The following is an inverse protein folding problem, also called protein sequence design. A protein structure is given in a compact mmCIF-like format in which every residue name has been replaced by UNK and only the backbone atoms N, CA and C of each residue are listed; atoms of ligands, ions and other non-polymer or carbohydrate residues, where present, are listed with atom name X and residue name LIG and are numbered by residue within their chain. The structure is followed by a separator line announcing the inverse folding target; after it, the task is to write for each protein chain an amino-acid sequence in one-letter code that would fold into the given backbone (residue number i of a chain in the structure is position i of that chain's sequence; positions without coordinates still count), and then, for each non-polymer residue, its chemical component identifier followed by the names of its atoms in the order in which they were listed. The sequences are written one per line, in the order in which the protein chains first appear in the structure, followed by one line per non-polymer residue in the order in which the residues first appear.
data_IF_763721759633
#
_entry.id   IF_763721759633
#
_cell.length_a   1.000
_cell.length_b   1.000
_cell.length_c   1.000
_cell.angle_alpha   90.00
_cell.angle_beta   90.00
_cell.angle_gamma   90.00
#
_symmetry.space_group_name_H-M   'P 1'
#
loop_
_entity.id
_entity.type
_entity.pdbx_description
1 polymer ?
#
# COMPACT_ATOMS: atom_id res chain seq x y z
N UNK A 1 22.81 -22.24 0.99
CA UNK A 1 21.89 -22.17 1.93
C UNK A 1 21.68 -21.07 2.41
N UNK A 2 20.61 -20.25 1.43
CA UNK A 2 19.90 -18.92 1.47
C UNK A 2 19.95 -18.84 3.22
N UNK A 3 20.45 -17.56 3.57
CA UNK A 3 20.20 -16.91 4.74
C UNK A 3 18.80 -17.11 5.19
N UNK A 4 18.10 -17.51 5.99
CA UNK A 4 16.45 -17.74 6.39
C UNK A 4 16.57 -16.28 6.98
N UNK A 5 16.56 -15.05 6.74
CA UNK A 5 16.18 -13.57 7.05
C UNK A 5 15.13 -13.92 7.84
N UNK A 6 14.58 -13.42 8.76
CA UNK A 6 13.48 -12.70 9.11
C UNK A 6 12.42 -12.12 8.13
N UNK A 7 10.84 -12.87 8.20
CA UNK A 7 9.89 -12.74 7.40
C UNK A 7 9.41 -11.39 7.44
N UNK A 8 9.09 -10.84 6.59
CA UNK A 8 8.52 -9.10 7.19
C UNK A 8 7.03 -9.09 7.49
N UNK A 9 6.07 -9.39 8.32
CA UNK A 9 4.77 -10.05 9.15
C UNK A 9 4.58 -8.20 9.65
N UNK A 10 3.59 -7.67 8.15
CA UNK A 10 3.50 -6.54 8.76
C UNK A 10 1.88 -5.59 8.03
N UNK A 11 1.48 -4.84 8.27
CA UNK A 11 0.17 -4.42 7.99
C UNK A 11 0.51 -2.54 7.17
N UNK A 12 -0.04 -2.16 6.09
CA UNK A 12 -0.16 -0.62 5.77
C UNK A 12 -0.69 0.24 6.80
N UNK A 13 -0.06 1.26 6.83
CA UNK A 13 -0.60 2.46 7.51
C UNK A 13 -1.50 3.35 6.65
N UNK A 14 -2.48 2.82 5.56
CA UNK A 14 -3.56 3.30 5.13
C UNK A 14 -4.60 4.70 5.64
N UNK A 15 -4.66 5.21 4.51
CA UNK A 15 -5.76 6.17 5.10
C UNK A 15 -4.80 7.66 5.92
N UNK A 16 -3.83 7.35 6.18
CA UNK A 16 -2.68 8.20 7.56
C UNK A 16 -2.59 9.03 6.70
N UNK A 17 -1.09 9.42 5.62
CA UNK A 17 -0.21 10.17 5.18
C UNK A 17 -0.90 10.38 3.99
N UNK A 18 -1.72 9.00 2.86
CA UNK A 18 -2.85 9.60 1.99
C UNK A 18 -4.27 9.49 2.29
N UNK A 19 -5.39 10.05 2.03
CA UNK A 19 -6.42 9.91 2.46
C UNK A 19 -6.77 8.97 1.30
N UNK A 20 -8.02 8.41 1.64
CA UNK A 20 -8.72 7.23 1.25
C UNK A 20 -10.34 7.27 1.93
N UNK A 21 -11.40 7.87 1.22
CA UNK A 21 -12.47 8.18 1.72
C UNK A 21 -13.15 6.99 2.56
N UNK A 22 -13.30 5.60 1.69
CA UNK A 22 -14.01 4.29 2.19
C UNK A 22 -12.91 4.28 3.57
N UNK A 23 -11.75 4.27 3.99
CA UNK A 23 -11.55 3.52 5.30
C UNK A 23 -11.88 5.19 6.52
N UNK A 24 -11.47 6.27 5.79
CA UNK A 24 -12.39 6.95 7.08
C UNK A 24 -13.15 8.41 6.73
N UNK A 25 -14.40 7.62 6.29
CA UNK A 25 -15.51 8.94 5.77
C UNK A 25 -15.91 9.87 6.60
N UNK A 26 -15.53 9.78 8.04
CA UNK A 26 -15.80 10.57 8.69
C UNK A 26 -15.29 12.36 7.87
N UNK A 27 -13.89 12.31 7.91
CA UNK A 27 -13.55 13.09 7.08
C UNK A 27 -13.60 14.04 5.91
N UNK A 28 -14.22 13.39 5.04
CA UNK A 28 -15.26 13.44 3.99
C UNK A 28 -16.62 13.98 3.96
N UNK A 29 -17.36 13.86 5.43
CA UNK A 29 -18.77 13.99 5.94
C UNK A 29 -19.15 15.63 5.23
N UNK A 30 -20.08 15.55 4.69
CA UNK A 30 -20.53 16.87 4.29
C UNK A 30 -19.75 17.68 2.72
N UNK A 31 -18.98 16.70 2.24
CA UNK A 31 -18.23 17.04 1.31
C UNK A 31 -18.66 16.83 -0.22
N UNK A 32 -18.50 17.30 -1.54
CA UNK A 32 -18.27 16.55 -2.64
C UNK A 32 -17.04 15.71 -2.83
N UNK A 33 -16.15 15.96 -2.27
CA UNK A 33 -14.57 15.63 -2.71
C UNK A 33 -14.84 13.72 -2.30
N UNK A 34 -13.94 12.89 -3.11
CA UNK A 34 -13.77 11.51 -3.27
C UNK A 34 -12.19 11.64 -3.35
N UNK A 35 -11.52 12.42 -3.02
CA UNK A 35 -10.43 11.99 -2.92
C UNK A 35 -9.46 13.07 -2.18
N UNK A 36 -8.09 13.08 -1.28
CA UNK A 36 -7.42 13.70 -0.58
C UNK A 36 -7.49 15.24 -1.66
N UNK A 37 -7.21 15.12 -3.18
CA UNK A 37 -6.69 16.49 -4.06
C UNK A 37 -8.15 16.94 -4.09
N UNK A 38 -9.45 16.35 -4.21
CA UNK A 38 -10.60 17.22 -3.89
C UNK A 38 -11.10 17.67 -2.40
N UNK A 39 -10.06 16.79 -1.67
CA UNK A 39 -10.12 17.47 -0.75
C UNK A 39 -9.96 18.32 0.01
N UNK A 40 -8.75 18.54 0.04
CA UNK A 40 -7.92 19.80 0.39
C UNK A 40 -8.48 21.20 -0.65
N UNK A 41 -9.01 20.90 -1.53
CA UNK A 41 -9.33 21.88 -2.87
C UNK A 41 -10.54 22.10 -2.42
N UNK A 42 -11.79 21.51 -1.55
CA UNK A 42 -12.96 22.24 -1.70
C UNK A 42 -12.80 22.51 -0.16
N UNK A 43 -12.08 22.57 0.54
CA UNK A 43 -11.92 23.13 1.79
C UNK A 43 -11.56 23.83 2.39
N UNK A 44 -9.97 24.60 1.52
CA UNK A 44 -9.06 25.41 1.83
C UNK A 44 -8.23 25.29 2.34
N UNK A 45 -8.57 26.24 3.39
CA UNK A 45 -7.72 26.75 4.67
C UNK A 45 -7.69 25.67 5.82
N UNK A 46 -9.38 25.19 5.82
CA UNK A 46 -9.79 24.80 6.79
C UNK A 46 -9.36 23.13 6.72
N UNK A 47 -8.81 22.97 5.86
CA UNK A 47 -7.94 21.50 5.53
C UNK A 47 -6.84 20.87 6.28
N UNK A 48 -6.23 22.32 6.86
CA UNK A 48 -4.89 22.14 7.53
C UNK A 48 -5.42 21.51 8.88
N UNK A 49 -6.52 22.17 9.79
CA UNK A 49 -6.55 21.83 10.65
C UNK A 49 -7.62 20.03 11.44
N UNK A 50 -7.75 20.17 10.24
CA UNK A 50 -8.67 18.88 9.93
C UNK A 50 -7.62 17.84 10.04
N UNK A 51 -6.88 17.65 9.28
CA UNK A 51 -5.74 17.10 8.69
C UNK A 51 -4.70 16.56 9.58
N UNK A 52 -3.94 18.00 10.17
CA UNK A 52 -3.32 17.72 11.55
C UNK A 52 -4.17 16.85 12.56
N UNK A 53 -4.94 17.42 12.94
CA UNK A 53 -5.84 16.48 14.17
C UNK A 53 -5.82 15.06 13.47
N UNK A 54 -6.43 14.34 12.67
CA UNK A 54 -5.73 13.01 11.89
C UNK A 54 -4.88 12.59 12.09
N UNK A 55 -3.41 13.31 11.15
CA UNK A 55 -2.59 12.72 11.55
C UNK A 55 -2.07 12.34 12.88
N UNK A 56 -2.24 13.32 13.73
CA UNK A 56 -1.84 12.96 15.61
C UNK A 56 -3.00 12.18 16.05
N UNK A 57 -4.23 11.55 15.82
CA UNK A 57 -5.12 10.67 16.68
C UNK A 57 -5.44 9.37 15.60
N UNK A 58 -5.13 9.39 14.47
CA UNK A 58 -5.62 8.20 13.68
C UNK A 58 -4.70 7.08 13.82
N UNK A 59 -3.10 6.95 13.50
CA UNK A 59 -2.47 6.68 14.01
C UNK A 59 -1.14 7.03 15.03
N UNK A 60 -0.80 6.58 16.31
CA UNK A 60 -0.26 6.86 17.28
C UNK A 60 1.07 6.10 17.83
N UNK A 61 1.62 6.65 18.50
CA UNK A 61 2.66 5.62 19.09
C UNK A 61 2.49 4.15 20.10
N UNK A 62 0.97 4.41 20.70
CA UNK A 62 0.66 3.25 21.63
C UNK A 62 0.28 2.20 20.09
N UNK A 63 -0.10 2.62 18.76
CA UNK A 63 -0.43 2.03 17.66
C UNK A 63 0.88 1.07 17.11
N UNK A 64 1.85 1.58 17.17
CA UNK A 64 3.41 0.68 16.88
C UNK A 64 3.51 -0.38 18.10
N UNK A 65 3.26 0.76 19.39
CA UNK A 65 3.90 -0.75 20.72
C UNK A 65 2.47 -1.52 20.27
N UNK A 66 1.24 -1.66 19.97
CA UNK A 66 0.43 -2.57 19.93
C UNK A 66 0.76 -3.80 19.03
N UNK A 67 1.28 -3.18 17.69
CA UNK A 67 2.15 -4.19 16.79
C UNK A 67 2.88 -5.12 16.72
N UNK A 68 4.04 -4.43 17.70
CA UNK A 68 5.37 -5.25 17.89
C UNK A 68 4.84 -6.44 18.73
N UNK A 69 3.95 -5.72 20.08
CA UNK A 69 3.21 -6.59 21.09
C UNK A 69 2.61 -7.78 20.73
N UNK A 70 1.83 -7.85 19.38
CA UNK A 70 1.16 -9.15 18.61
C UNK A 70 2.09 -9.78 17.28
N UNK A 71 3.37 -9.69 17.76
CA UNK A 71 4.67 -10.24 16.83
C UNK A 71 4.55 -9.49 15.90
N UNK A 72 4.04 -8.45 15.28
CA UNK A 72 4.39 -7.89 13.64
C UNK A 72 5.93 -7.55 13.65
N UNK A 73 6.30 -7.22 12.60
CA UNK A 73 7.60 -6.50 12.44
C UNK A 73 7.64 -5.69 11.71
N UNK A 74 6.88 -5.32 10.55
CA UNK A 74 6.83 -4.23 10.15
C UNK A 74 5.91 -3.24 9.77
N UNK A 75 5.85 -2.20 8.59
CA UNK A 75 4.96 -1.49 8.77
C UNK A 75 5.11 -0.80 7.13
N UNK A 76 4.11 -0.57 6.25
CA UNK A 76 4.05 -0.16 5.06
C UNK A 76 3.36 1.57 4.88
N UNK A 77 4.48 2.20 4.83
CA UNK A 77 3.52 3.53 4.72
C UNK A 77 3.62 4.46 3.20
N UNK A 78 2.22 4.61 2.85
CA UNK A 78 1.25 4.80 1.52
C UNK A 78 1.94 6.98 2.07
N UNK A 79 2.89 7.56 0.59
CA UNK A 79 3.15 8.65 0.77
C UNK A 79 2.49 9.34 -0.47
N UNK A 80 2.48 10.46 -0.40
CA UNK A 80 1.70 11.29 -1.71
C UNK A 80 2.79 12.22 -2.18
N UNK A 81 2.86 12.32 -3.63
CA UNK A 81 4.28 13.35 -4.12
C UNK A 81 4.28 14.97 -3.45
N UNK A 82 3.16 15.06 -2.77
CA UNK A 82 3.11 15.99 -1.74
C UNK A 82 3.81 16.42 -0.43
N UNK A 83 4.34 15.16 0.07
CA UNK A 83 4.96 15.20 1.33
C UNK A 83 5.96 16.23 1.68
N UNK A 84 6.58 16.35 1.02
CA UNK A 84 7.72 17.54 1.39
C UNK A 84 6.86 19.05 1.13
N UNK A 85 5.75 19.24 0.75
CA UNK A 85 5.05 20.69 0.43
C UNK A 85 5.69 20.94 -0.86
N UNK A 86 5.36 22.19 -1.04
CA UNK A 86 5.61 23.50 -2.68
C UNK A 86 6.64 23.23 -2.90
N UNK A 87 7.55 23.20 -3.91
CA UNK A 87 6.89 23.22 -5.24
C UNK A 87 6.72 22.21 -6.22
N UNK A 88 5.38 21.42 -6.24
CA UNK A 88 5.00 20.36 -7.01
C UNK A 88 4.23 20.81 -8.00
N UNK A 89 4.74 19.88 -9.42
CA UNK A 89 3.59 20.19 -10.56
C UNK A 89 2.08 20.62 -10.37
N UNK A 90 1.69 21.78 -10.92
CA UNK A 90 -0.22 22.16 -11.08
C UNK A 90 -0.45 21.02 -11.89
N UNK A 91 -1.68 20.58 -11.26
CA UNK A 91 -2.79 19.90 -12.05
C UNK A 91 -4.58 20.94 -11.80
N UNK A 92 -5.06 20.56 -12.64
CA UNK A 92 -5.97 21.52 -13.25
C UNK A 92 -7.50 21.45 -11.75
N UNK A 93 -7.16 19.92 -11.59
CA UNK A 93 -7.77 19.60 -10.27
C UNK A 93 -7.93 19.90 -9.17
N UNK A 94 -6.72 20.82 -8.81
CA UNK A 94 -6.19 21.73 -7.48
C UNK A 94 -7.04 22.93 -7.43
N UNK A 95 -7.68 23.36 -8.55
CA UNK A 95 -8.57 24.32 -8.27
C UNK A 95 -8.10 25.74 -8.53
N UNK A 96 -8.46 26.67 -7.76
CA UNK A 96 -7.98 27.69 -7.61
C UNK A 96 -6.52 27.77 -6.92
N UNK A 97 -5.90 27.02 -6.35
CA UNK A 97 -5.00 26.65 -5.30
C UNK A 97 -3.73 26.32 -6.09
N UNK A 98 -2.56 26.88 -6.58
CA UNK A 98 -1.80 25.93 -6.47
C UNK A 98 -1.02 25.01 -6.37
N UNK A 99 -1.36 25.33 -4.94
CA UNK A 99 -0.86 23.97 -3.83
C UNK A 99 -1.65 23.95 -2.81
N UNK A 100 -2.77 23.32 -3.44
CA UNK A 100 -3.80 23.05 -2.27
C UNK A 100 -3.48 21.99 -1.39
N UNK A 101 -2.53 20.84 -1.14
CA UNK A 101 -2.01 19.98 -0.12
C UNK A 101 -1.56 20.74 1.28
N UNK A 102 -1.87 20.17 2.26
CA UNK A 102 -1.45 20.60 3.89
C UNK A 102 -0.24 20.26 4.16
N UNK A 103 0.38 21.11 4.35
CA UNK A 103 2.21 20.67 4.44
C UNK A 103 2.13 20.39 6.30
N UNK A 104 3.21 19.57 6.45
CA UNK A 104 3.72 18.95 7.55
C UNK A 104 3.42 17.26 7.83
N UNK A 105 3.12 16.69 6.92
CA UNK A 105 3.33 15.41 6.36
C UNK A 105 4.69 15.04 6.84
N UNK A 106 5.72 15.63 6.25
CA UNK A 106 7.31 15.01 6.97
C UNK A 106 7.33 14.69 8.00
N UNK A 107 7.14 15.81 9.08
CA UNK A 107 7.32 15.68 10.19
C UNK A 107 6.45 14.80 11.23
N UNK A 108 5.04 14.12 10.43
CA UNK A 108 4.56 13.09 11.18
C UNK A 108 5.19 11.85 10.66
N UNK A 109 5.80 11.58 9.54
CA UNK A 109 6.68 10.74 8.72
C UNK A 109 7.94 10.38 9.98
N UNK A 110 8.66 11.54 9.75
CA UNK A 110 9.72 11.38 10.99
C UNK A 110 9.38 10.73 12.62
N UNK A 111 8.26 10.97 13.04
CA UNK A 111 7.99 10.33 13.98
C UNK A 111 7.25 9.06 14.14
N UNK A 112 7.00 8.65 12.85
CA UNK A 112 6.72 7.35 12.44
C UNK A 112 8.19 6.22 12.42
N UNK A 113 8.80 6.83 11.92
CA UNK A 113 10.46 6.66 11.83
C UNK A 113 10.72 6.05 13.14
N UNK A 114 10.61 7.18 14.27
CA UNK A 114 10.83 7.06 15.45
C UNK A 114 10.26 6.15 16.02
N UNK A 115 8.93 6.08 16.29
CA UNK A 115 8.10 4.91 16.82
C UNK A 115 8.71 3.66 16.26
N UNK A 116 8.94 3.39 15.16
CA UNK A 116 9.57 2.17 14.27
C UNK A 116 10.44 1.46 15.02
N UNK A 117 11.38 2.57 15.39
CA UNK A 117 13.01 2.32 15.51
C UNK A 117 12.44 1.37 17.19
N UNK A 118 11.72 2.73 18.01
CA UNK A 118 11.88 2.22 19.18
C UNK A 118 11.58 0.82 19.54
N UNK A 119 10.23 0.13 18.97
CA UNK A 119 9.29 -0.61 18.90
C UNK A 119 10.22 -2.07 17.88
N UNK A 120 11.11 -1.50 17.30
CA UNK A 120 11.93 -2.88 16.32
C UNK A 120 11.28 -3.11 15.05
N UNK A 121 9.80 -2.03 14.54
CA UNK A 121 9.19 -2.44 13.58
C UNK A 121 10.65 -2.10 12.19
N UNK A 122 10.50 -2.77 11.27
CA UNK A 122 10.85 -2.05 9.84
C UNK A 122 9.75 -1.04 8.53
N UNK A 123 10.13 -0.58 8.14
CA UNK A 123 9.76 0.74 7.56
C UNK A 123 9.91 0.21 6.31
N UNK A 124 8.76 0.32 4.96
CA UNK A 124 8.64 0.70 3.67
C UNK A 124 7.93 1.59 3.38
N UNK A 125 8.56 2.55 2.59
CA UNK A 125 8.20 4.20 2.25
C UNK A 125 7.66 3.29 0.94
N UNK A 126 6.59 3.86 0.98
CA UNK A 126 5.73 3.77 -0.31
C UNK A 126 5.50 5.09 -0.93
N UNK A 127 6.08 5.59 -2.32
CA UNK A 127 5.18 6.66 -3.18
C UNK A 127 3.99 6.23 -3.79
N UNK A 128 2.75 6.14 -3.22
CA UNK A 128 1.24 5.94 -2.99
C UNK A 128 0.76 6.71 -4.03
N UNK A 129 1.06 7.98 -4.17
CA UNK A 129 0.22 8.73 -5.20
C UNK A 129 0.98 9.89 -6.05
N UNK A 130 1.23 9.69 -7.01
CA UNK A 130 2.10 10.52 -8.06
C UNK A 130 1.28 11.68 -8.66
N UNK A 131 2.39 12.45 -8.94
CA UNK A 131 1.26 13.88 -9.59
C UNK A 131 1.02 13.71 -10.82
N UNK A 132 -0.63 14.20 -11.63
CA UNK A 132 -1.06 13.42 -12.10
C UNK A 132 -1.74 11.67 -12.18
N UNK A 133 -1.20 11.67 -10.63
CA UNK A 133 -2.11 10.22 -11.09
C UNK A 133 -1.35 8.99 -11.59
N UNK A 134 -1.05 8.13 -11.07
CA UNK A 134 -0.58 6.88 -11.91
C UNK A 134 -2.00 5.78 -12.00
N UNK A 135 -2.67 5.51 -11.40
CA UNK A 135 -3.79 4.74 -11.44
C UNK A 135 -5.14 5.14 -11.84
N UNK A 136 -5.76 6.26 -11.82
CA UNK A 136 -6.88 6.35 -11.27
C UNK A 136 -7.76 6.58 -10.67
N UNK A 137 -7.29 5.69 -9.56
CA UNK A 137 -7.94 5.87 -8.45
C UNK A 137 -8.13 6.78 -7.61
N UNK A 138 -8.58 6.64 -6.07
CA UNK A 138 -8.93 7.78 -5.41
C UNK A 138 -7.40 7.87 -4.69
N UNK A 139 -6.80 6.43 -4.14
CA UNK A 139 -5.71 6.30 -3.48
C UNK A 139 -4.68 6.66 -4.17
N UNK A 140 -4.51 6.96 -5.07
CA UNK A 140 -3.62 7.78 -6.69
C UNK A 140 -3.52 9.02 -5.97
N UNK A 141 -4.39 9.66 -5.50
CA UNK A 141 -4.52 11.01 -4.99
C UNK A 141 -5.46 11.57 -6.16
N UNK A 142 -5.91 11.32 -7.22
CA UNK A 142 -6.83 12.20 -8.05
C UNK A 142 -7.73 11.00 -9.16
N UNK A 143 -8.66 10.74 -8.54
CA UNK A 143 -9.66 9.78 -9.28
C UNK A 143 -10.43 10.16 -10.28
N UNK A 144 -10.11 9.06 -11.30
CA UNK A 144 -10.41 8.98 -13.19
C UNK A 144 -9.62 10.16 -13.51
N UNK A 145 -8.46 10.38 -13.20
CA UNK A 145 -6.72 11.03 -13.87
C UNK A 145 -5.96 9.61 -13.93
N UNK A 146 -5.15 9.52 -14.73
CA UNK A 146 -3.94 8.82 -15.18
C UNK A 146 -3.37 9.42 -16.29
N UNK A 147 -2.94 10.79 -15.62
CA UNK A 147 -1.35 11.42 -16.53
C UNK A 147 -0.41 11.71 -16.00
N UNK A 148 -0.15 10.70 -14.73
CA UNK A 148 1.59 10.93 -14.43
C UNK A 148 2.62 10.40 -15.51
N UNK A 149 2.29 9.45 -16.09
CA UNK A 149 3.53 8.67 -17.77
C UNK A 149 3.49 9.71 -18.45
N UNK A 150 2.53 11.13 -19.01
CA UNK A 150 2.41 11.95 -20.03
C UNK A 150 2.81 12.84 -19.52
N UNK A 151 3.86 13.17 -18.76
CA UNK A 151 4.36 14.26 -18.87
C UNK A 151 5.69 14.49 -18.03
N UNK A 152 7.06 14.71 -18.78
CA UNK A 152 8.37 14.89 -18.13
C UNK A 152 8.52 15.62 -16.61
N UNK A 153 8.04 16.59 -16.51
CA UNK A 153 7.69 17.19 -14.92
C UNK A 153 7.11 16.24 -13.89
N UNK A 154 6.09 15.41 -14.34
CA UNK A 154 5.70 14.66 -13.35
C UNK A 154 6.09 13.38 -12.94
N UNK A 155 6.94 13.02 -13.60
CA UNK A 155 8.18 11.88 -14.14
C UNK A 155 9.47 12.23 -12.89
N UNK A 156 10.07 13.74 -13.24
CA UNK A 156 11.13 14.18 -12.71
C UNK A 156 10.61 14.30 -11.24
N UNK A 157 9.49 14.95 -10.75
CA UNK A 157 8.88 15.48 -9.41
C UNK A 157 8.63 13.85 -8.53
N UNK A 158 8.47 12.82 -9.15
CA UNK A 158 8.29 11.34 -8.22
C UNK A 158 9.57 11.34 -8.07
N UNK A 159 10.44 10.83 -9.06
CA UNK A 159 11.87 10.70 -8.80
C UNK A 159 12.68 12.04 -7.53
N UNK A 160 12.26 12.72 -8.22
CA UNK A 160 12.81 14.07 -7.00
C UNK A 160 12.27 13.77 -5.14
N UNK A 161 11.06 13.35 -5.32
CA UNK A 161 10.64 12.62 -3.83
C UNK A 161 11.01 11.45 -2.94
N UNK A 162 11.60 10.73 -3.93
CA UNK A 162 11.96 9.07 -3.49
C UNK A 162 13.29 9.41 -3.57
N UNK A 163 14.16 10.63 -4.11
CA UNK A 163 15.58 11.14 -3.88
C UNK A 163 15.88 11.82 -2.46
N UNK A 164 14.87 12.57 -2.11
CA UNK A 164 14.67 13.20 -0.96
C UNK A 164 14.35 12.16 0.66
N UNK A 165 13.27 11.39 -0.11
CA UNK A 165 13.41 10.33 0.94
C UNK A 165 14.57 9.20 1.66
N UNK A 166 15.02 8.98 0.52
CA UNK A 166 16.34 8.85 0.56
C UNK A 166 17.07 9.42 1.36
N UNK A 167 17.92 10.29 0.87
CA UNK A 167 18.77 11.18 1.19
C UNK A 167 18.22 11.76 2.87
N UNK A 168 16.88 11.71 2.98
CA UNK A 168 16.65 12.10 4.08
C UNK A 168 17.13 10.82 5.41
N UNK A 169 16.71 9.44 5.17
CA UNK A 169 16.27 8.49 6.18
C UNK A 169 17.37 7.40 6.03
N UNK A 170 17.99 7.67 4.99
CA UNK A 170 19.65 6.95 4.38
C UNK A 170 20.23 5.90 5.72
N UNK A 171 19.84 7.08 7.19
CA UNK A 171 20.58 6.60 8.02
C UNK A 171 19.77 5.93 9.47
N UNK A 172 18.68 6.09 8.60
CA UNK A 172 17.76 5.78 9.54
C UNK A 172 17.56 4.29 10.33
N UNK A 173 17.92 3.50 11.61
CA UNK A 173 17.52 1.95 11.79
C UNK A 173 16.55 1.58 11.06
N UNK A 174 15.24 1.93 11.21
CA UNK A 174 14.26 1.51 10.53
C UNK A 174 13.72 1.56 9.60
N UNK A 175 14.47 2.44 8.70
CA UNK A 175 14.37 2.04 6.84
C UNK A 175 14.71 0.41 6.61
N UNK A 176 13.51 -0.02 5.86
CA UNK A 176 14.17 -1.40 5.37
C UNK A 176 14.35 -1.26 3.98
N UNK A 177 12.94 -0.23 3.21
CA UNK A 177 12.95 -0.21 1.70
C UNK A 177 12.54 1.11 1.64
N UNK A 178 12.51 1.38 -0.14
CA UNK A 178 11.49 2.52 -0.65
C UNK A 178 11.07 1.54 -2.07
N UNK A 179 9.59 1.85 -1.59
CA UNK A 179 8.64 1.64 -3.04
C UNK A 179 8.72 2.61 -4.17
N UNK A 180 8.91 2.50 -5.13
CA UNK A 180 8.93 3.73 -6.14
C UNK A 180 7.90 3.99 -6.85
N UNK A 181 6.58 3.31 -6.73
CA UNK A 181 5.52 3.84 -7.46
C UNK A 181 4.20 3.29 -6.88
N UNK A 182 3.47 2.66 -6.26
CA UNK A 182 1.98 1.99 -6.21
C UNK A 182 1.32 2.02 -6.80
N UNK A 183 1.18 0.60 -7.53
CA UNK A 183 -0.01 0.03 -8.53
C UNK A 183 -0.46 1.33 -9.54
N UNK A 184 0.70 1.82 -10.43
CA UNK A 184 0.59 1.88 -11.72
C UNK A 184 0.16 1.47 -12.80
N UNK A 185 -1.20 1.74 -13.44
CA UNK A 185 -2.43 1.56 -14.21
C UNK A 185 -1.88 0.28 -15.37
N UNK A 186 -3.00 -0.52 -15.92
CA UNK A 186 -1.93 -2.09 -16.52
C UNK A 186 -1.86 -1.69 -17.39
N UNK A 187 -2.53 -0.38 -18.46
CA UNK A 187 -2.24 0.13 -19.56
C UNK A 187 -1.55 1.61 -19.83
N UNK A 188 -0.19 1.68 -18.60
CA UNK A 188 0.62 2.14 -18.70
C UNK A 188 1.76 1.25 -19.48
N UNK A 189 2.88 1.89 -20.14
CA UNK A 189 3.93 0.82 -21.19
C UNK A 189 4.51 0.36 -20.16
N UNK A 190 4.61 -1.36 -20.24
CA UNK A 190 5.67 -1.99 -19.19
C UNK A 190 7.36 -1.31 -19.22
N UNK A 191 7.23 -0.59 -21.16
CA UNK A 191 9.11 -0.69 -20.66
C UNK A 191 9.30 0.79 -19.97
N UNK A 192 8.09 1.76 -20.08
CA UNK A 192 8.13 3.04 -19.32
C UNK A 192 8.56 2.69 -17.95
N UNK A 193 7.53 2.07 -17.47
CA UNK A 193 7.46 1.82 -16.16
C UNK A 193 9.04 1.21 -15.32
N UNK A 194 9.64 0.29 -16.36
CA UNK A 194 11.14 -0.43 -16.12
C UNK A 194 12.15 0.91 -16.23
N UNK A 195 11.76 1.78 -17.41
CA UNK A 195 12.78 3.05 -17.52
C UNK A 195 12.75 3.57 -16.08
N UNK A 196 11.09 4.17 -15.80
CA UNK A 196 10.80 4.47 -14.57
C UNK A 196 12.08 3.34 -12.83
N UNK A 197 11.86 3.02 -13.30
CA UNK A 197 11.92 1.78 -11.84
C UNK A 197 13.50 1.83 -11.93
N UNK A 198 14.36 2.07 -13.51
CA UNK A 198 15.74 1.95 -13.44
C UNK A 198 15.99 3.09 -12.70
N UNK A 199 15.45 4.51 -13.04
CA UNK A 199 15.97 5.87 -13.09
C UNK A 199 15.56 5.90 -11.20
N UNK A 200 14.46 5.30 -10.98
CA UNK A 200 14.39 5.46 -9.29
C UNK A 200 15.32 4.53 -8.46
N UNK A 201 15.97 3.50 -8.70
CA UNK A 201 17.30 2.96 -8.23
C UNK A 201 18.14 3.67 -8.04
N UNK A 202 18.43 4.33 -9.12
CA UNK A 202 19.84 5.17 -9.84
C UNK A 202 19.69 5.87 -8.45
N UNK A 203 18.85 7.00 -8.54
CA UNK A 203 18.35 7.87 -7.47
C UNK A 203 18.45 7.75 -6.10
N UNK A 204 17.77 6.33 -5.74
CA UNK A 204 18.15 6.11 -4.23
C UNK A 204 19.59 5.13 -4.40
N UNK A 205 19.85 4.82 -4.95
CA UNK A 205 21.17 4.05 -4.58
C UNK A 205 22.61 5.27 -4.87
N UNK A 206 22.25 6.60 -4.78
CA UNK A 206 23.08 7.59 -4.58
C UNK A 206 23.15 7.78 -3.10
N UNK A 207 22.26 7.27 -2.17
CA UNK A 207 22.04 7.68 -0.33
C UNK A 207 21.66 6.63 0.23
N UNK A 208 21.60 5.25 -0.26
CA UNK A 208 20.88 4.11 0.00
C UNK A 208 21.97 2.99 -0.47
N UNK A 209 22.64 2.21 0.13
CA UNK A 209 23.66 1.24 0.02
C UNK A 209 22.87 0.25 -0.03
N UNK A 210 22.79 -0.89 -1.21
CA UNK A 210 21.93 -1.99 -1.43
C UNK A 210 21.91 -3.12 0.14
N UNK A 211 23.18 -3.15 0.65
CA UNK A 211 22.90 -3.70 1.54
C UNK A 211 22.01 -3.40 2.99
N UNK A 212 22.03 -1.81 2.87
CA UNK A 212 20.80 -1.80 3.99
C UNK A 212 19.87 -1.37 3.64
N UNK A 213 19.23 -0.97 2.51
CA UNK A 213 17.91 -0.69 1.91
C UNK A 213 17.52 -0.88 0.85
N UNK A 214 16.25 -1.80 0.46
CA UNK A 214 15.67 -2.65 -0.37
C UNK A 214 15.50 -1.61 -1.38
N UNK A 215 15.13 -1.41 -2.85
CA UNK A 215 14.55 -1.11 -3.29
C UNK A 215 13.28 -2.05 -4.19
N UNK A 216 11.83 -1.24 -3.53
CA UNK A 216 10.84 -1.79 -4.33
C UNK A 216 10.02 -0.99 -5.67
N UNK A 217 9.23 -2.71 -6.47
CA UNK A 217 8.71 -2.15 -7.88
C UNK A 217 7.21 -3.05 -7.56
N UNK A 218 6.14 -2.37 -7.50
CA UNK A 218 4.91 -2.89 -8.23
C UNK A 218 4.93 -3.37 -9.68
N UNK A 219 3.99 -4.74 -9.46
CA UNK A 219 3.74 -5.43 -10.55
C UNK A 219 2.88 -4.28 -11.50
N UNK A 220 2.42 -3.69 -11.25
CA UNK A 220 1.09 -2.73 -11.60
C UNK A 220 0.47 -3.25 -12.75
N UNK A 221 0.01 -4.62 -11.92
CA UNK A 221 -1.18 -5.37 -12.10
C UNK A 221 -0.88 -6.19 -13.61
N UNK A 222 0.14 -6.41 -13.82
CA UNK A 222 0.56 -7.40 -15.04
C UNK A 222 1.16 -8.77 -14.89
N UNK A 223 1.28 -9.69 -15.37
CA UNK A 223 1.75 -10.79 -15.76
C UNK A 223 3.67 -10.80 -15.01
N UNK A 224 3.83 -11.33 -14.22
CA UNK A 224 5.16 -11.25 -13.61
C UNK A 224 6.41 -11.68 -14.80
N UNK A 225 5.76 -12.33 -15.77
CA UNK A 225 6.72 -12.92 -16.60
C UNK A 225 7.18 -11.13 -17.70
N UNK A 226 6.15 -10.59 -17.90
CA UNK A 226 6.90 -9.25 -18.02
C UNK A 226 8.15 -8.93 -17.22
N UNK A 227 8.66 -9.31 -16.61
CA UNK A 227 9.56 -8.78 -15.70
C UNK A 227 10.92 -10.01 -15.32
N UNK A 228 10.84 -11.17 -16.31
CA UNK A 228 11.75 -11.93 -16.41
C UNK A 228 12.87 -11.31 -16.74
N UNK A 229 14.08 -11.46 -16.21
CA UNK A 229 15.43 -10.76 -16.64
C UNK A 229 15.31 -9.23 -16.15
N UNK A 230 14.38 -8.92 -15.32
CA UNK A 230 14.60 -7.55 -14.73
C UNK A 230 15.14 -6.97 -13.61
N UNK A 231 16.16 -6.46 -13.43
CA UNK A 231 16.74 -5.79 -12.30
C UNK A 231 17.43 -6.59 -11.80
N UNK A 232 18.41 -7.85 -11.85
CA UNK A 232 18.96 -8.74 -11.44
C UNK A 232 20.27 -8.49 -10.92
N UNK A 233 20.43 -9.55 -10.32
CA UNK A 233 22.21 -9.53 -9.88
C UNK A 233 23.04 -9.89 -10.86
N UNK A 234 24.26 -8.99 -10.45
CA UNK A 234 24.52 -8.79 -10.38
C UNK A 234 24.66 -7.15 -10.19
N UNK A 235 24.10 -6.83 -11.84
CA UNK A 235 23.98 -5.31 -11.67
C UNK A 235 23.02 -4.73 -10.68
N UNK A 236 22.03 -5.25 -10.49
CA UNK A 236 20.82 -4.54 -9.26
C UNK A 236 20.92 -5.72 -8.33
N UNK A 237 21.06 -4.65 -6.78
CA UNK A 237 21.51 -5.22 -6.18
C UNK A 237 19.85 -4.89 -4.55
N UNK A 238 19.92 -6.14 -4.17
CA UNK A 238 18.24 -5.19 -2.91
C UNK A 238 17.30 -5.00 -3.26
N UNK A 239 16.75 -5.76 -4.76
CA UNK A 239 15.66 -5.61 -5.13
C UNK A 239 14.73 -5.97 -4.70
N UNK A 240 12.75 -5.59 -4.70
CA UNK A 240 11.97 -6.69 -4.47
C UNK A 240 10.60 -6.06 -5.73
N UNK A 241 10.32 -7.15 -5.63
CA UNK A 241 9.03 -7.18 -6.47
C UNK A 241 7.44 -7.13 -5.97
N UNK A 242 6.82 -6.12 -5.56
CA UNK A 242 5.83 -6.19 -5.15
C UNK A 242 4.59 -6.32 -5.79
N UNK A 243 3.59 -7.39 -5.19
CA UNK A 243 2.18 -7.60 -5.39
C UNK A 243 1.22 -7.50 -4.78
N UNK A 244 0.44 -7.25 -5.39
CA UNK A 244 -1.40 -7.10 -4.37
C UNK A 244 -2.14 -8.10 -5.42
N UNK A 245 -3.05 -8.92 -3.85
CA UNK A 245 -4.03 -10.08 -4.14
C UNK A 245 -4.53 -9.64 -3.26
N UNK A 246 -6.13 -9.35 -4.01
CA UNK A 246 -7.59 -9.09 -3.53
C UNK A 246 -8.31 -10.00 -4.24
N UNK A 247 -9.82 -10.66 -3.64
CA UNK A 247 -10.56 -11.38 -4.30
C UNK A 247 -11.72 -10.92 -4.44
N UNK A 248 -11.68 -9.07 -4.80
CA UNK A 248 -13.14 -8.60 -4.33
C UNK A 248 -13.56 -7.60 -5.59
N UNK A 249 -12.58 -7.23 -6.71
CA UNK A 249 -12.60 -6.52 -7.56
C UNK A 249 -13.15 -6.68 -8.72
N UNK A 250 -12.77 -8.01 -9.01
CA UNK A 250 -12.83 -8.98 -10.82
C UNK A 250 -14.64 -9.66 -10.58
N UNK A 251 -15.20 -9.56 -11.68
CA UNK A 251 -16.91 -9.94 -11.65
C UNK A 251 -16.62 -11.77 -11.10
N UNK A 252 -15.22 -12.48 -11.65
CA UNK A 252 -14.91 -13.64 -11.37
C UNK A 252 -14.96 -14.32 -10.42
N UNK A 253 -14.36 -12.76 -9.08
CA UNK A 253 -14.25 -13.18 -7.49
C UNK A 253 -15.39 -12.85 -6.93
N UNK A 254 -15.95 -11.81 -7.28
CA UNK A 254 -17.32 -11.31 -6.57
C UNK A 254 -18.54 -12.88 -6.92
N UNK A 255 -18.55 -13.49 -7.54
CA UNK A 255 -19.13 -14.42 -7.89
C UNK A 255 -19.08 -15.89 -7.11
N UNK A 256 -17.79 -15.88 -6.84
CA UNK A 256 -17.42 -16.88 -5.48
C UNK A 256 -17.74 -16.97 -4.30
N UNK A 257 -18.70 -18.47 -3.92
CA UNK A 257 -18.54 -18.43 -2.12
C UNK A 257 -17.08 -18.41 -1.47
N UNK A 258 -17.54 -18.53 -0.59
CA UNK A 258 -16.08 -18.94 0.77
C UNK A 258 -15.36 -19.76 0.23
N UNK A 259 -15.82 -21.04 -0.33
CA UNK A 259 -14.90 -22.05 -0.90
C UNK A 259 -14.43 -22.25 -1.88
N UNK A 260 -14.69 -21.55 -2.84
CA UNK A 260 -13.97 -20.62 -4.70
C UNK A 260 -12.63 -19.37 -3.61
N UNK A 261 -13.00 -19.16 -2.87
CA UNK A 261 -12.37 -18.01 -2.31
C UNK A 261 -10.75 -18.65 -1.85
N UNK A 262 -10.90 -19.58 -0.76
CA UNK A 262 -10.31 -19.94 -0.04
C UNK A 262 -9.48 -21.15 -0.56
N UNK A 263 -9.95 -22.03 -2.50
CA UNK A 263 -9.38 -22.57 -3.05
C UNK A 263 -8.44 -21.82 -3.67
N UNK A 264 -8.96 -21.11 -4.04
CA UNK A 264 -7.92 -19.85 -5.28
C UNK A 264 -6.61 -19.38 -4.25
N UNK A 265 -6.79 -18.93 -3.16
CA UNK A 265 -6.24 -18.41 -2.67
C UNK A 265 -4.62 -19.63 -2.02
N UNK A 266 -5.49 -20.95 -1.56
CA UNK A 266 -4.33 -22.22 -1.31
C UNK A 266 -3.91 -22.99 -2.74
N UNK A 267 -4.79 -22.76 -3.82
CA UNK A 267 -4.38 -23.43 -4.52
C UNK A 267 -3.54 -22.78 -5.98
N UNK A 268 -4.46 -21.69 -6.84
CA UNK A 268 -3.82 -20.95 -7.53
C UNK A 268 -2.67 -19.82 -7.21
N UNK A 269 -3.23 -18.72 -6.05
CA UNK A 269 -2.31 -17.84 -5.52
C UNK A 269 -0.54 -18.54 -4.90
N UNK A 270 -0.80 -19.68 -4.68
CA UNK A 270 0.26 -20.54 -4.01
C UNK A 270 1.01 -21.36 -5.30
N UNK A 271 0.44 -21.61 -6.45
CA UNK A 271 1.15 -21.94 -7.86
C UNK A 271 1.41 -20.76 -8.32
N UNK A 272 1.02 -19.81 -8.03
CA UNK A 272 1.48 -18.44 -8.81
C UNK A 272 2.89 -17.83 -7.76
N UNK A 273 2.56 -18.28 -6.80
CA UNK A 273 3.93 -17.61 -5.45
C UNK A 273 5.09 -18.96 -5.60
N UNK A 274 4.43 -20.24 -6.55
CA UNK A 274 5.84 -21.18 -6.47
C UNK A 274 6.42 -20.76 -7.91
N UNK A 275 5.85 -20.49 -8.72
CA UNK A 275 6.24 -19.61 -10.27
C UNK A 275 6.87 -18.62 -10.41
N UNK A 276 6.51 -17.19 -9.62
CA UNK A 276 7.18 -15.87 -9.14
C UNK A 276 8.68 -16.32 -8.57
N UNK A 277 8.74 -17.10 -7.64
CA UNK A 277 9.69 -17.70 -6.70
C UNK A 277 11.02 -18.30 -7.61
N UNK A 278 10.52 -19.13 -8.47
CA UNK A 278 11.17 -20.01 -9.44
C UNK A 278 11.82 -19.36 -10.95
N UNK A 279 10.59 -18.62 -11.27
CA UNK A 279 11.16 -18.02 -12.65
C UNK A 279 11.80 -16.55 -12.59
N UNK A 280 11.13 -15.05 -11.55
CA UNK A 280 11.50 -14.60 -11.85
C UNK A 280 12.81 -14.30 -11.29
N UNK A 281 13.31 -14.63 -10.20
CA UNK A 281 14.30 -14.46 -9.67
C UNK A 281 14.42 -13.57 -8.81
N UNK A 282 13.64 -12.81 -8.27
CA UNK A 282 13.92 -11.50 -7.12
C UNK A 282 12.75 -12.10 -6.23
N UNK A 283 13.07 -11.79 -5.10
CA UNK A 283 12.60 -11.38 -3.64
C UNK A 283 11.51 -10.89 -3.82
N UNK A 284 10.03 -10.79 -3.29
CA UNK A 284 8.87 -10.89 -3.42
C UNK A 284 7.94 -10.47 -2.07
N UNK A 285 7.71 -9.11 -1.97
CA UNK A 285 6.17 -9.31 -1.12
C UNK A 285 4.50 -9.41 -1.78
N UNK A 286 4.09 -9.28 -1.13
CA UNK A 286 2.74 -9.56 -1.03
C UNK A 286 2.25 -7.53 -0.32
N UNK A 287 2.73 -6.66 -0.65
CA UNK A 287 2.68 -5.42 -0.40
C UNK A 287 0.87 -5.33 0.17
N UNK A 288 0.23 -5.69 -0.31
CA UNK A 288 -1.38 -5.77 -0.30
C UNK A 288 -2.12 -6.71 -0.08
N UNK A 289 -2.99 -7.32 0.74
CA UNK A 289 -4.19 -8.40 0.78
C UNK A 289 -4.87 -8.13 2.10
N UNK A 290 -5.91 -8.67 2.21
CA UNK A 290 -7.12 -8.11 3.10
C UNK A 290 -8.24 -9.16 3.15
N UNK A 291 -9.04 -9.30 4.30
CA UNK A 291 -10.14 -10.23 4.23
C UNK A 291 -11.45 -9.81 3.40
N UNK A 292 -11.44 -8.72 2.65
CA UNK A 292 -12.48 -7.78 1.92
C UNK A 292 -12.87 -8.47 0.69
N UNK A 293 -14.15 -9.18 0.69
CA UNK A 293 -14.73 -9.87 0.16
C UNK A 293 -16.12 -8.99 -0.53
N UNK A 294 -16.47 -8.26 -0.13
CA UNK A 294 -17.65 -7.28 -0.31
C UNK A 294 -17.03 -5.68 -1.07
N UNK A 295 -17.11 -5.97 -2.05
CA UNK A 295 -17.13 -4.82 -3.22
C UNK A 295 -17.68 -3.94 -2.61
N UNK A 296 -19.16 -3.59 -2.17
CA UNK A 296 -19.90 -2.23 -1.69
C UNK A 296 -18.56 -1.56 -0.69
N UNK A 297 -17.82 -2.07 -0.05
CA UNK A 297 -17.22 -1.69 1.35
C UNK A 297 -15.90 -0.90 0.61
N UNK A 298 -15.58 -0.91 -0.21
CA UNK A 298 -14.42 -0.43 -1.10
C UNK A 298 -15.03 0.89 -1.90
N UNK A 299 -15.76 0.38 -2.69
CA UNK A 299 -16.47 1.11 -3.51
C UNK A 299 -18.41 1.43 -3.36
N UNK A 300 -17.99 2.53 -2.67
CA UNK A 300 -18.83 3.80 -2.21
C UNK A 300 -20.27 3.98 -3.19
N UNK A 301 -19.59 3.28 -4.44
CA UNK A 301 -20.64 3.37 -6.14
C UNK A 301 -20.93 2.17 -6.78
N UNK A 302 -20.76 1.19 -5.99
CA UNK A 302 -20.53 -0.11 -6.46
C UNK A 302 -22.34 -0.40 -6.75
N UNK A 303 -23.23 -0.25 -7.57
CA UNK A 303 -24.36 -0.58 -7.68
C UNK A 303 -24.51 -2.02 -8.15
N UNK A 304 -24.97 -2.87 -7.00
CA UNK A 304 -25.56 -4.23 -7.71
C UNK A 304 -25.83 -5.20 -6.68
N UNK A 305 -26.48 -6.61 -6.94
CA UNK A 305 -26.34 -7.29 -5.59
C UNK A 305 -25.28 -8.09 -5.69
N UNK A 306 -24.14 -7.86 -4.33
CA UNK A 306 -22.47 -7.88 -4.68
C UNK A 306 -23.03 -8.63 -3.23
N UNK A 307 -23.37 -9.91 -2.95
CA UNK A 307 -23.71 -10.32 -2.19
C UNK A 307 -23.43 -12.25 -1.58
N UNK A 308 -22.37 -12.89 -2.29
CA UNK A 308 -22.59 -14.03 -2.80
C UNK A 308 -21.28 -14.76 -1.69
N UNK A 309 -20.47 -14.19 -1.27
CA UNK A 309 -19.67 -15.20 -0.44
C UNK A 309 -20.13 -15.38 0.96
N UNK A 310 -20.64 -14.17 1.90
CA UNK A 310 -21.40 -14.51 3.19
C UNK A 310 -22.99 -14.27 3.43
N UNK A 311 -23.53 -14.00 2.61
CA UNK A 311 -25.03 -13.51 2.54
C UNK A 311 -25.78 -14.05 3.26
N UNK A 312 -25.87 -15.86 3.92
CA UNK A 312 -26.99 -16.58 3.98
C UNK A 312 -25.63 -16.87 5.07
N UNK A 313 -24.80 -16.46 5.69
CA UNK A 313 -23.88 -17.00 7.12
C UNK A 313 -24.30 -16.19 8.09
N UNK A 314 -24.80 -16.86 8.77
CA UNK A 314 -24.58 -16.11 10.61
C UNK A 314 -23.25 -15.62 11.17
N UNK A 315 -22.99 -14.74 11.92
CA UNK A 315 -21.99 -14.35 12.65
C UNK A 315 -21.14 -15.70 12.97
N UNK A 316 -21.33 -16.30 13.25
CA UNK A 316 -20.50 -17.39 13.61
C UNK A 316 -20.08 -18.41 12.63
N UNK A 317 -20.53 -18.54 11.07
CA UNK A 317 -20.14 -18.85 10.02
C UNK A 317 -19.69 -17.96 9.13
N UNK A 318 -19.62 -16.45 9.40
CA UNK A 318 -19.16 -15.69 8.97
C UNK A 318 -17.21 -15.53 9.71
N UNK A 319 -17.63 -15.77 10.82
CA UNK A 319 -15.98 -15.43 11.85
C UNK A 319 -15.59 -16.71 11.15
N UNK A 320 -16.08 -18.13 10.86
CA UNK A 320 -15.09 -19.64 10.70
C UNK A 320 -14.93 -19.32 9.30
N UNK A 321 -15.64 -18.35 8.19
CA UNK A 321 -14.85 -18.36 6.98
C UNK A 321 -14.11 -17.89 6.68
N UNK A 322 -14.02 -16.30 7.39
CA UNK A 322 -13.13 -15.68 7.47
C UNK A 322 -11.65 -16.10 7.65
N UNK A 323 -11.91 -16.73 9.50
CA UNK A 323 -10.69 -17.69 9.49
C UNK A 323 -9.79 -18.40 8.54
N UNK A 324 -10.79 -19.53 7.82
CA UNK A 324 -9.86 -20.46 7.36
C UNK A 324 -9.62 -19.14 5.79
N UNK A 325 -10.05 -18.53 5.37
CA UNK A 325 -10.01 -17.68 4.02
C UNK A 325 -8.30 -16.91 4.39
N UNK A 326 -8.50 -16.32 5.88
CA UNK A 326 -7.14 -15.79 6.20
C UNK A 326 -6.07 -16.93 6.43
N UNK A 327 -6.49 -18.01 6.86
CA UNK A 327 -5.44 -19.15 7.22
C UNK A 327 -4.97 -19.42 6.01
N UNK A 328 -5.40 -19.51 4.67
CA UNK A 328 -5.41 -19.82 3.34
C UNK A 328 -4.46 -18.80 2.95
N UNK A 329 -4.58 -17.58 3.10
CA UNK A 329 -3.77 -16.65 2.88
C UNK A 329 -2.35 -16.34 3.01
N UNK A 330 -2.34 -16.43 4.53
CA UNK A 330 -0.99 -16.53 5.27
C UNK A 330 -0.36 -17.44 4.60
N UNK A 331 -0.61 -19.09 4.82
CA UNK A 331 0.13 -20.28 4.35
C UNK A 331 0.29 -19.73 2.98
N UNK A 332 0.05 -19.33 2.18
CA UNK A 332 0.34 -18.71 0.22
C UNK A 332 1.75 -17.72 0.72
N UNK A 333 1.53 -16.92 1.12
CA UNK A 333 2.00 -15.36 1.29
C UNK A 333 3.16 -15.41 2.21
N UNK A 334 3.47 -16.51 3.13
CA UNK A 334 4.73 -17.17 3.91
C UNK A 334 5.60 -18.01 3.12
N UNK A 335 5.17 -17.85 1.61
CA UNK A 335 6.57 -18.29 0.78
C UNK A 335 7.61 -17.20 0.72
N UNK A 336 6.73 -15.98 0.49
CA UNK A 336 7.42 -14.80 -0.20
C UNK A 336 8.08 -14.51 1.20
N UNK A 337 9.35 -13.21 0.44
CA UNK A 337 10.05 -12.60 1.64
C UNK A 337 9.26 -11.59 3.40
N UNK A 338 8.16 -11.24 2.52
CA UNK A 338 6.83 -10.79 3.32
C UNK A 338 5.76 -10.53 2.90
N UNK A 339 4.76 -10.14 3.76
CA UNK A 339 3.40 -9.30 3.83
C UNK A 339 3.33 -8.18 4.24
N UNK A 340 2.40 -7.63 3.77
CA UNK A 340 1.32 -6.29 4.40
C UNK A 340 -0.12 -6.51 4.31
N UNK A 341 -0.65 -6.55 5.67
CA UNK A 341 -2.01 -6.43 5.49
C UNK A 341 -2.84 -5.12 5.18
N UNK A 342 -3.64 -5.25 4.16
CA UNK A 342 -3.90 -3.63 4.04
C UNK A 342 -5.74 -3.65 4.85
N UNK A 343 -5.58 -2.96 5.59
CA UNK A 343 -4.90 -1.93 6.22
C UNK A 343 -4.92 -2.08 7.51
N UNK A 344 -4.14 -1.15 8.32
CA UNK A 344 -3.91 -1.42 10.00
C UNK A 344 -5.59 -1.39 10.63
N UNK A 345 -6.02 0.55 9.94
CA UNK A 345 -6.91 0.72 10.83
C UNK A 345 -8.27 1.23 9.89
N UNK A 346 -9.47 1.16 10.02
CA UNK A 346 -10.42 1.77 9.48
C UNK A 346 -11.74 1.71 9.82
N UNK A 347 -12.36 2.74 9.69
CA UNK A 347 -13.00 3.44 10.79
C UNK A 347 -14.62 2.45 10.80
N UNK A 348 -14.74 1.95 9.89
CA UNK A 348 -16.05 1.10 9.46
C UNK A 348 -16.24 -0.36 8.79
N UNK A 349 -15.01 -0.50 8.17
CA UNK A 349 -14.70 -1.93 7.26
C UNK A 349 -14.00 -2.92 7.92
N UNK A 350 -14.14 -3.83 9.02
CA UNK A 350 -13.62 -4.85 9.48
C UNK A 350 -13.00 -5.61 9.05
N UNK A 351 -13.50 -6.01 7.76
CA UNK A 351 -12.74 -6.91 6.98
C UNK A 351 -10.92 -5.93 6.15
N UNK A 352 -11.20 -5.07 6.37
CA UNK A 352 -9.98 -4.10 5.69
C UNK A 352 -9.05 -3.41 7.14
N UNK A 353 -9.86 -3.92 8.28
CA UNK A 353 -9.38 -3.18 9.12
C UNK A 353 -8.26 -4.64 10.33
N UNK A 354 -6.75 -4.60 10.02
CA UNK A 354 -5.93 -5.48 10.54
C UNK A 354 -6.31 -5.64 12.20
N UNK A 355 -6.55 -4.61 13.05
CA UNK A 355 -6.79 -4.62 13.98
C UNK A 355 -8.01 -5.31 14.56
N UNK A 356 -9.20 -4.96 14.01
CA UNK A 356 -9.99 -5.75 14.32
C UNK A 356 -10.41 -7.04 13.84
N UNK A 357 -9.82 -7.34 12.80
CA UNK A 357 -9.55 -8.86 12.64
C UNK A 357 -8.68 -9.58 13.18
N UNK A 358 -7.77 -9.01 14.05
CA UNK A 358 -7.38 -9.56 15.47
C UNK A 358 -8.31 -9.93 16.76
N UNK A 359 -8.54 -8.65 16.81
CA UNK A 359 -10.15 -8.40 17.67
C UNK A 359 -10.96 -9.30 17.78
N UNK A 360 -11.53 -9.40 16.84
CA UNK A 360 -12.21 -10.27 16.49
C UNK A 360 -12.20 -11.94 16.06
N UNK A 361 -10.85 -12.23 16.04
CA UNK A 361 -10.35 -13.55 15.88
C UNK A 361 -10.40 -14.09 14.67
N UNK A 362 -10.54 -13.13 13.75
CA UNK A 362 -10.21 -14.08 12.14
C UNK A 362 -8.66 -13.76 11.65
N UNK A 363 -8.44 -13.07 12.47
CA UNK A 363 -6.85 -13.16 12.29
C UNK A 363 -5.98 -13.88 13.65
N UNK A 364 -4.82 -14.62 13.47
CA UNK A 364 -4.00 -14.79 14.39
C UNK A 364 -3.93 -14.13 15.06
N UNK A 365 -3.90 -14.44 17.01
CA UNK A 365 -3.22 -13.00 17.68
C UNK A 365 -1.92 -12.61 18.24
N UNK A 366 -1.26 -13.85 17.44
CA UNK A 366 0.30 -13.30 17.48
C UNK A 366 1.15 -14.17 16.20
N UNK A 367 2.23 -13.04 15.96
CA UNK A 367 2.53 -13.36 14.31
C UNK A 367 4.30 -13.88 14.71
N UNK A 368 4.65 -13.97 15.99
CA UNK A 368 6.36 -14.39 16.38
C UNK A 368 6.28 -15.68 15.97
#
# INVERSE_FOLDING_TARGET
MKQTGMKLRGVNLGSWLVLEKWMVPSLFEGLAATDETTWCAELGEAASEKLHRHWNTFVTRDDFAWLAEHGLNAVRIPLGHWIFGADYPYHPSYGVSRHPFVVGGIAVLDRAMDWAQEFGLRVVLDLHAAPGCQNGFDNGGIKDVCEWHTRPEYLEHSLGVLERLAERYRDHPALHAIEVLNEPRWDVPTDYLKAYNLAAYERIRKHCPAERVAVVFHDGFRDFREYLGFMQEPQYRNVIFDIHRYQCFERGDIDMDIYGHIRKATGEWKQEADAIITELGLPTFCGEWSLGLDLKVVSLWAEGPFNHALEQMDAFQEAVAYRGYAAGQLATYEKYLGWFFWSYKTETTPAWCFRECVERGWLPSRFA
#
